data_IF_180803912879
#
_entry.id   IF_180803912879
#
_cell.length_a   1.000
_cell.length_b   1.000
_cell.length_c   1.000
_cell.angle_alpha   90.00
_cell.angle_beta   90.00
_cell.angle_gamma   90.00
#
_symmetry.space_group_name_H-M   'P 1'
#
loop_
_entity.id
_entity.type
_entity.pdbx_description
1 polymer ?
#
# COMPACT_ATOMS: atom_id res chain seq x y z
N UNK A 1 0.67 6.50 -7.31
CA UNK A 1 -0.16 6.97 -8.16
C UNK A 1 -1.13 5.29 -8.82
N UNK A 2 -2.37 5.27 -9.00
CA UNK A 2 -3.16 3.70 -9.03
C UNK A 2 -4.42 3.90 -10.02
N UNK A 3 -5.03 3.35 -10.42
CA UNK A 3 -6.04 3.38 -11.08
C UNK A 3 -7.51 3.08 -10.08
N UNK A 4 -8.44 4.08 -9.94
CA UNK A 4 -9.71 3.60 -9.40
C UNK A 4 -10.78 2.70 -10.62
N UNK A 5 -11.38 2.09 -9.52
CA UNK A 5 -12.54 1.05 -10.03
C UNK A 5 -14.09 2.00 -9.43
N UNK A 6 -15.03 2.87 -9.68
CA UNK A 6 -16.04 3.13 -9.06
C UNK A 6 -16.88 1.46 -9.25
N UNK A 7 -17.40 1.12 -7.86
CA UNK A 7 -18.56 -0.05 -7.99
C UNK A 7 -19.65 0.10 -7.40
N UNK A 8 -21.12 -0.52 -7.42
CA UNK A 8 -21.51 -0.75 -6.22
C UNK A 8 -21.50 -1.79 -5.23
N UNK A 9 -22.01 -1.50 -4.06
CA UNK A 9 -21.55 -2.86 -2.95
C UNK A 9 -20.64 -2.08 -1.49
N UNK A 10 -20.02 -1.08 -1.82
CA UNK A 10 -19.20 -0.70 -0.95
C UNK A 10 -19.88 0.59 -0.48
N UNK A 11 -19.60 0.63 0.93
CA UNK A 11 -20.11 1.74 1.72
C UNK A 11 -19.84 3.14 1.49
N UNK A 12 -20.69 4.13 1.38
CA UNK A 12 -20.31 5.72 0.78
C UNK A 12 -19.45 6.40 1.73
N UNK A 13 -18.64 6.94 1.24
CA UNK A 13 -17.59 7.69 1.95
C UNK A 13 -16.08 6.39 2.22
N UNK A 14 -16.40 5.55 1.71
CA UNK A 14 -15.27 4.55 2.12
C UNK A 14 -14.32 4.44 1.10
N UNK A 15 -13.32 4.09 0.90
CA UNK A 15 -12.28 3.58 -0.10
C UNK A 15 -11.65 2.26 0.46
N UNK A 16 -12.36 0.92 -0.44
CA UNK A 16 -11.11 -0.07 -0.59
C UNK A 16 -10.24 -0.49 -1.37
N UNK A 17 -9.06 -1.28 -0.89
CA UNK A 17 -8.30 -1.54 -2.21
C UNK A 17 -7.58 -3.09 -1.47
N UNK A 18 -7.19 -3.68 -1.94
CA UNK A 18 -6.91 -5.20 -2.12
C UNK A 18 -5.18 -5.01 -1.52
N UNK A 19 -4.62 -5.77 -0.07
CA UNK A 19 -3.27 -5.78 0.56
C UNK A 19 -2.93 -7.01 -0.89
N UNK A 20 -1.06 -6.64 -0.67
CA UNK A 20 -1.04 -7.42 -1.64
C UNK A 20 -0.16 -7.35 -2.86
N UNK A 21 -0.43 -6.00 -3.69
CA UNK A 21 0.45 -5.42 -4.63
C UNK A 21 1.26 -4.11 -4.29
N UNK A 22 2.01 -3.83 -5.70
CA UNK A 22 2.88 -3.13 -5.60
C UNK A 22 4.08 -3.24 -4.49
N UNK A 23 4.77 -4.46 -4.88
CA UNK A 23 6.31 -4.61 -3.91
C UNK A 23 6.92 -4.17 -4.81
N UNK A 24 7.63 -3.76 -3.93
CA UNK A 24 8.80 -3.15 -4.68
C UNK A 24 10.32 -4.16 -4.31
N UNK A 25 10.27 -5.49 -3.30
CA UNK A 25 11.04 -5.56 -3.14
C UNK A 25 10.77 -7.34 -3.24
N UNK A 26 10.52 -8.88 -2.66
CA UNK A 26 10.20 -9.91 -3.22
C UNK A 26 10.49 -10.24 -4.49
N UNK A 27 11.58 -9.96 -5.16
CA UNK A 27 11.62 -10.10 -6.51
C UNK A 27 10.75 -9.73 -7.28
N UNK A 28 10.64 -8.28 -7.18
CA UNK A 28 9.38 -6.82 -8.02
C UNK A 28 10.11 -6.44 -8.42
N UNK A 29 11.72 -6.10 -8.25
CA UNK A 29 12.71 -5.41 -9.02
C UNK A 29 13.66 -5.78 -9.52
N UNK A 30 14.07 -5.55 -10.26
CA UNK A 30 15.03 -6.14 -10.94
C UNK A 30 16.50 -5.44 -10.24
N UNK A 31 17.92 -6.34 -10.18
CA UNK A 31 19.03 -6.52 -8.95
C UNK A 31 19.65 -6.60 -10.29
N UNK A 32 21.04 -6.34 -10.35
CA UNK A 32 22.55 -6.50 -9.97
C UNK A 32 22.72 -7.71 -9.04
N UNK A 33 23.23 -8.82 -9.11
CA UNK A 33 23.71 -9.65 -8.23
C UNK A 33 24.83 -10.70 -8.41
N UNK A 34 26.30 -10.52 -8.45
CA UNK A 34 27.31 -10.96 -9.21
C UNK A 34 27.63 -10.73 -10.13
N UNK A 35 27.09 -9.52 -10.77
CA UNK A 35 27.50 -8.95 -11.97
C UNK A 35 26.57 -9.98 -13.12
N UNK A 36 25.18 -10.44 -12.63
CA UNK A 36 24.53 -11.21 -13.16
C UNK A 36 22.96 -10.14 -12.83
N UNK A 37 22.14 -10.02 -13.77
CA UNK A 37 21.06 -9.49 -13.70
C UNK A 37 20.09 -10.10 -13.63
N UNK A 38 19.03 -9.88 -12.55
CA UNK A 38 17.91 -10.77 -11.85
C UNK A 38 16.59 -10.03 -12.15
N UNK A 39 16.33 -10.56 -13.30
CA UNK A 39 14.87 -9.55 -13.70
C UNK A 39 13.85 -9.51 -12.54
N UNK A 40 13.23 -8.14 -13.13
CA UNK A 40 12.18 -8.50 -11.93
C UNK A 40 10.99 -8.71 -12.26
N UNK A 41 9.88 -9.77 -11.39
CA UNK A 41 8.51 -10.06 -11.75
C UNK A 41 7.52 -8.60 -11.63
N UNK A 42 6.91 -8.76 -13.00
CA UNK A 42 6.07 -7.57 -13.41
C UNK A 42 5.14 -7.90 -12.70
N UNK A 43 4.57 -9.14 -12.00
CA UNK A 43 3.12 -9.14 -11.66
C UNK A 43 3.06 -9.09 -10.14
N UNK A 44 4.49 -9.47 -9.56
CA UNK A 44 4.33 -9.03 -7.76
C UNK A 44 4.74 -7.65 -7.65
N UNK A 45 5.36 -6.55 -9.08
CA UNK A 45 5.40 -5.35 -8.83
C UNK A 45 3.99 -4.22 -9.76
N UNK A 46 3.00 -5.36 -9.98
CA UNK A 46 2.14 -4.41 -10.04
C UNK A 46 0.87 -3.73 -9.56
N UNK A 47 0.33 -2.80 -9.86
CA UNK A 47 -0.68 -2.30 -8.58
C UNK A 47 -0.17 -1.71 -7.78
N UNK A 48 -0.70 -1.08 -6.36
CA UNK A 48 0.01 -0.41 -5.20
C UNK A 48 -0.21 -0.71 -4.08
N UNK A 49 0.72 -0.29 -3.19
CA UNK A 49 0.36 -0.56 -1.87
C UNK A 49 0.33 0.55 -1.21
N UNK A 50 -0.93 0.34 -0.21
CA UNK A 50 -1.35 1.72 0.56
C UNK A 50 -0.87 1.45 1.90
N UNK A 51 -0.18 0.30 1.84
CA UNK A 51 0.18 0.53 4.09
C UNK A 51 1.21 1.69 4.01
N UNK A 52 1.84 2.14 3.14
CA UNK A 52 3.06 3.38 3.80
C UNK A 52 1.71 4.99 3.87
N UNK A 53 0.56 4.71 3.56
CA UNK A 53 -0.51 6.26 3.76
C UNK A 53 -1.20 5.55 4.95
N UNK A 54 -1.11 4.60 5.65
CA UNK A 54 -2.18 4.58 6.82
C UNK A 54 -1.51 4.64 7.86
N UNK A 55 -2.71 5.21 8.77
CA UNK A 55 -2.38 6.06 10.18
C UNK A 55 -1.15 5.43 10.74
N UNK A 56 -0.45 6.05 11.21
CA UNK A 56 1.18 5.81 12.15
C UNK A 56 0.69 5.84 13.23
N UNK A 57 1.12 5.63 14.23
CA UNK A 57 1.57 5.48 15.77
C UNK A 57 2.45 7.24 15.66
N UNK A 58 2.57 8.28 16.16
CA UNK A 58 3.21 9.74 16.32
C UNK A 58 4.03 9.61 17.07
N UNK A 59 4.16 8.39 18.15
CA UNK A 59 5.37 8.15 19.12
C UNK A 59 5.60 7.09 18.82
N UNK A 60 5.90 6.44 17.97
CA UNK A 60 7.09 5.38 17.49
C UNK A 60 7.16 5.32 15.86
N UNK A 61 8.39 5.59 15.71
CA UNK A 61 8.65 5.52 14.11
C UNK A 61 8.32 4.40 13.37
N UNK A 62 7.15 4.63 12.29
CA UNK A 62 7.41 3.10 11.41
C UNK A 62 5.71 2.08 11.99
N UNK A 63 5.42 2.21 13.08
CA UNK A 63 4.44 1.78 13.38
C UNK A 63 3.26 1.89 13.42
N UNK A 64 1.86 1.09 13.07
CA UNK A 64 0.79 1.39 13.14
C UNK A 64 0.17 2.00 14.48
N UNK A 65 -0.95 2.01 14.82
CA UNK A 65 -1.54 2.33 16.12
C UNK A 65 -1.48 0.90 16.42
N UNK A 66 -1.64 0.53 17.77
CA UNK A 66 -2.01 -0.48 17.93
C UNK A 66 -3.49 -0.85 19.20
N UNK A 67 -4.07 -1.77 19.29
CA UNK A 67 -4.97 -2.22 20.29
C UNK A 67 -4.25 -2.09 21.56
N UNK A 68 -4.60 -1.28 22.40
CA UNK A 68 -3.95 -1.37 23.66
C UNK A 68 -4.18 -3.00 24.63
N UNK A 69 -5.30 -3.24 24.51
CA UNK A 69 -5.43 -4.40 24.46
C UNK A 69 -5.48 -5.95 23.97
N UNK A 70 -5.42 -5.80 23.43
CA UNK A 70 -5.43 -6.87 22.48
C UNK A 70 -4.10 -7.12 21.48
N UNK A 71 -3.53 -6.01 21.16
CA UNK A 71 -2.55 -5.95 21.19
C UNK A 71 -2.09 -6.10 19.14
N UNK A 72 -3.21 -6.06 18.47
CA UNK A 72 -3.19 -5.71 17.01
C UNK A 72 -2.82 -4.80 16.56
N UNK A 73 -2.54 -4.87 15.41
CA UNK A 73 -2.46 -3.27 14.16
C UNK A 73 -3.46 -3.03 14.06
N UNK A 74 -3.74 -1.62 14.03
CA UNK A 74 -4.87 -1.00 13.60
C UNK A 74 -4.71 -0.21 12.56
N UNK A 75 -5.14 -0.61 11.18
CA UNK A 75 -5.03 0.30 10.23
C UNK A 75 -6.48 0.98 9.66
N UNK A 76 -7.83 -0.26 9.67
CA UNK A 76 -8.73 0.48 9.07
C UNK A 76 -9.38 1.88 9.40
N UNK A 77 -8.65 2.60 10.53
CA UNK A 77 -9.53 4.07 10.61
C UNK A 77 -8.03 5.51 10.11
N UNK A 78 -7.82 4.79 8.99
CA UNK A 78 -7.17 5.60 8.23
C UNK A 78 -7.92 6.77 7.30
N UNK A 79 -8.20 8.52 7.79
CA UNK A 79 -8.94 8.89 6.63
C UNK A 79 -8.28 9.43 5.39
N UNK A 80 -8.39 9.26 4.05
CA UNK A 80 -7.66 9.42 2.89
C UNK A 80 -8.61 10.28 2.00
N UNK A 81 -7.96 10.78 1.26
CA UNK A 81 -8.59 11.54 0.14
C UNK A 81 -7.80 10.80 -1.38
N UNK A 82 -8.66 10.98 -2.39
CA UNK A 82 -8.36 10.65 -3.85
C UNK A 82 -8.46 12.35 -4.25
N UNK A 83 -7.01 12.11 -4.98
CA UNK A 83 -6.96 13.14 -6.18
C UNK A 83 -6.70 12.83 -7.46
N UNK A 84 -7.12 13.70 -8.36
CA UNK A 84 -6.83 13.32 -9.84
C UNK A 84 -5.11 13.37 -9.97
N UNK A 85 -4.67 12.80 -10.59
CA UNK A 85 -3.22 12.60 -11.14
C UNK A 85 -3.39 14.35 -12.20
N UNK A 86 -2.64 15.03 -11.81
CA UNK A 86 -2.44 16.27 -13.05
C UNK A 86 -1.44 15.68 -12.94
N UNK A 87 -0.98 16.36 -14.43
CA UNK A 87 0.27 15.80 -14.91
C UNK A 87 0.90 17.23 -15.09
N UNK A 88 1.80 17.69 -14.47
CA UNK A 88 1.93 19.00 -15.03
C UNK A 88 3.23 18.62 -15.97
#
# INVERSE_FOLDING_TARGET
>A
KGRIKVREGLMPGTITFSVGYGHWGYGATQLEIGGKTVKGDQVRRAGISLNPIMRRDPAVWQMPLMDPIGGSAAFFQTRARLEPVVNA
#
